data_IF_415763130946
#
_entry.id   IF_415763130946
#
_cell.length_a   1.000
_cell.length_b   1.000
_cell.length_c   1.000
_cell.angle_alpha   90.00
_cell.angle_beta   90.00
_cell.angle_gamma   90.00
#
_symmetry.space_group_name_H-M   'P 1'
#
loop_
_entity.id
_entity.type
_entity.pdbx_description
1 polymer ?
#
# COMPACT_ATOMS: atom_id res chain seq x y z
N UNK A 1 9.57 23.05 -14.12
CA UNK A 1 10.43 24.12 -13.29
C UNK A 1 10.78 22.92 -11.91
N UNK A 2 11.95 23.64 -11.15
CA UNK A 2 11.92 22.74 -9.99
C UNK A 2 10.97 22.88 -9.37
N UNK A 3 10.42 23.78 -8.92
CA UNK A 3 8.79 24.19 -7.97
C UNK A 3 7.69 22.91 -8.87
N UNK A 4 7.68 23.06 -9.51
CA UNK A 4 6.66 22.33 -10.78
C UNK A 4 7.03 20.79 -10.26
N UNK A 5 7.74 20.35 -10.05
CA UNK A 5 8.42 18.52 -9.76
C UNK A 5 7.86 18.78 -8.53
N UNK A 6 8.57 19.64 -7.14
CA UNK A 6 8.38 19.53 -6.16
C UNK A 6 6.60 19.54 -5.67
N UNK A 7 5.82 19.91 -6.75
CA UNK A 7 4.60 20.01 -6.55
C UNK A 7 3.68 18.87 -6.92
N UNK A 8 4.02 18.17 -8.10
CA UNK A 8 3.51 16.85 -8.52
C UNK A 8 3.93 15.59 -7.45
N UNK A 9 4.95 16.02 -6.84
CA UNK A 9 5.88 15.00 -6.01
C UNK A 9 4.56 15.00 -4.67
N UNK A 10 4.85 16.50 -4.09
CA UNK A 10 3.87 16.07 -3.47
C UNK A 10 2.33 15.70 -2.95
N UNK A 11 1.49 16.10 -4.27
CA UNK A 11 0.28 15.58 -4.68
C UNK A 11 0.22 14.23 -5.06
N UNK A 12 1.77 13.52 -5.60
CA UNK A 12 1.53 12.14 -5.48
C UNK A 12 1.41 11.36 -4.51
N UNK A 13 2.16 11.93 -3.38
CA UNK A 13 2.36 11.43 -2.02
C UNK A 13 1.07 11.63 -1.33
N UNK A 14 0.14 12.83 -1.53
CA UNK A 14 -0.88 12.87 -1.05
C UNK A 14 -2.10 11.60 -1.65
N UNK A 15 -1.78 11.27 -2.65
CA UNK A 15 -2.83 10.41 -3.06
C UNK A 15 -2.59 8.99 -2.43
N UNK A 16 -0.79 8.54 -2.46
CA UNK A 16 -0.57 7.27 -2.02
C UNK A 16 -1.01 7.11 -0.37
N UNK A 17 -1.22 8.46 0.46
CA UNK A 17 -1.38 8.57 1.70
C UNK A 17 -3.27 7.75 1.63
N UNK A 18 -3.47 8.82 0.63
CA UNK A 18 -4.89 8.16 0.83
C UNK A 18 -5.02 6.53 0.38
N UNK A 19 -4.35 6.18 -0.57
CA UNK A 19 -4.56 4.74 -1.09
C UNK A 19 -3.71 3.62 0.51
N UNK A 20 -3.07 4.20 1.09
CA UNK A 20 -2.74 3.71 2.35
C UNK A 20 -3.78 3.67 3.45
N UNK A 21 -4.65 4.33 3.68
CA UNK A 21 -5.42 4.43 4.39
C UNK A 21 -6.58 3.28 4.12
N UNK A 22 -6.98 3.42 3.08
CA UNK A 22 -8.05 2.35 2.06
C UNK A 22 -7.38 1.24 2.59
N UNK A 23 -6.23 0.53 2.05
CA UNK A 23 -5.39 -0.58 2.48
C UNK A 23 -5.48 -0.75 4.13
N UNK A 24 -4.85 -0.14 4.83
CA UNK A 24 -5.38 -0.39 6.46
C UNK A 24 -6.48 -0.38 6.84
N UNK A 25 -7.78 0.28 6.36
CA UNK A 25 -8.98 -0.04 6.66
C UNK A 25 -9.28 -1.60 6.14
N UNK A 26 -8.98 -2.03 4.92
CA UNK A 26 -9.60 -3.35 4.15
C UNK A 26 -8.00 -4.31 5.37
N UNK A 27 -7.64 -3.67 5.85
CA UNK A 27 -6.73 -4.94 6.82
C UNK A 27 -7.10 -5.03 7.74
N UNK A 28 -7.77 -3.86 8.52
CA UNK A 28 -8.31 -3.58 9.63
C UNK A 28 -10.16 -4.36 9.63
N UNK A 29 -10.32 -4.89 8.74
CA UNK A 29 -11.59 -5.63 8.46
C UNK A 29 -11.20 -7.08 8.09
N UNK A 30 -10.15 -7.70 7.74
CA UNK A 30 -10.08 -8.75 7.38
C UNK A 30 -9.58 -9.12 8.88
N UNK A 31 -8.76 -8.10 9.29
CA UNK A 31 -8.59 -8.77 11.06
C UNK A 31 -9.57 -9.01 11.89
N UNK A 32 -10.65 -7.82 11.64
CA UNK A 32 -11.86 -8.18 12.45
C UNK A 32 -12.45 -9.52 12.60
N UNK A 33 -12.66 -10.02 11.11
CA UNK A 33 -13.24 -11.19 10.53
C UNK A 33 -12.51 -12.52 10.13
N UNK A 34 -11.35 -13.17 10.61
CA UNK A 34 -10.08 -13.35 10.25
C UNK A 34 -10.49 -15.13 9.64
N UNK A 35 -11.40 -15.35 10.70
CA UNK A 35 -12.08 -16.48 10.91
C UNK A 35 -12.85 -16.47 9.19
N UNK A 36 -13.44 -15.78 8.70
CA UNK A 36 -14.48 -15.88 7.99
C UNK A 36 -13.39 -16.14 6.35
N UNK A 37 -11.98 -15.41 6.74
CA UNK A 37 -11.23 -15.23 5.42
C UNK A 37 -10.27 -16.70 5.70
N UNK A 38 -10.34 -17.20 5.95
CA UNK A 38 -8.62 -18.12 6.44
C UNK A 38 -7.38 -17.69 6.20
N UNK A 39 -7.38 -16.44 6.77
CA UNK A 39 -6.01 -15.76 6.64
C UNK A 39 -5.36 -15.51 8.21
N UNK A 40 -4.28 -15.81 8.05
CA UNK A 40 -3.14 -16.26 9.24
C UNK A 40 -3.17 -14.82 10.07
N UNK A 41 -3.18 -14.95 11.36
CA UNK A 41 -2.37 -14.20 12.07
C UNK A 41 -1.36 -13.56 11.82
N UNK A 42 -0.10 -14.35 11.34
CA UNK A 42 1.22 -13.72 10.79
C UNK A 42 1.00 -12.93 9.85
N UNK A 43 -0.29 -13.59 8.58
CA UNK A 43 -0.08 -12.34 7.46
C UNK A 43 -0.72 -11.39 7.90
N UNK A 44 -1.55 -10.76 8.83
CA UNK A 44 -2.24 -9.42 9.28
C UNK A 44 -0.97 -8.41 9.88
N UNK A 45 0.08 -9.41 10.64
CA UNK A 45 0.61 -8.45 11.06
C UNK A 45 1.81 -8.03 9.79
N UNK A 46 2.06 -9.50 9.49
CA UNK A 46 3.10 -8.46 8.34
C UNK A 46 2.24 -7.18 7.00
N UNK A 47 1.33 -7.82 6.99
CA UNK A 47 0.94 -6.42 6.31
C UNK A 47 0.78 -5.42 6.86
N UNK A 48 0.43 -5.64 8.27
CA UNK A 48 0.47 -4.03 8.82
C UNK A 48 1.86 -3.95 9.28
N UNK A 49 2.78 -4.53 9.07
CA UNK A 49 4.08 -3.94 9.01
C UNK A 49 4.64 -3.14 7.73
N UNK A 50 3.88 -3.53 6.76
CA UNK A 50 4.36 -3.46 5.42
C UNK A 50 4.03 -1.52 5.17
N UNK A 51 2.46 -1.89 5.33
CA UNK A 51 1.86 -0.59 5.55
C UNK A 51 2.56 0.80 6.34
N UNK A 52 2.89 0.38 7.65
CA UNK A 52 4.03 0.91 8.33
C UNK A 52 5.15 1.36 8.09
N UNK A 53 5.56 0.46 7.32
CA UNK A 53 7.16 0.66 6.35
C UNK A 53 7.28 1.97 5.41
N UNK A 54 6.05 1.74 4.58
CA UNK A 54 5.52 2.41 3.27
C UNK A 54 5.28 3.79 4.27
N UNK A 55 4.54 4.21 5.05
CA UNK A 55 4.38 5.52 5.40
C UNK A 55 5.47 6.33 5.66
N UNK A 56 6.47 5.67 6.83
CA UNK A 56 7.78 5.95 7.14
C UNK A 56 8.21 6.71 6.25
N UNK A 57 8.58 5.64 5.02
CA UNK A 57 9.49 6.35 3.56
C UNK A 57 8.26 7.33 2.86
N UNK A 58 7.25 7.73 3.10
CA UNK A 58 6.46 8.70 2.76
C UNK A 58 6.85 9.82 3.28
N UNK A 59 7.00 9.71 4.51
CA UNK A 59 7.22 10.95 5.32
C UNK A 59 8.90 11.23 5.17
N UNK A 60 9.80 10.63 5.01
CA UNK A 60 11.14 10.93 5.02
C UNK A 60 11.04 11.28 3.24
N UNK A 61 10.78 10.73 2.24
CA UNK A 61 10.64 11.58 1.12
C UNK A 61 10.21 12.75 1.05
N UNK A 62 8.79 13.30 1.73
CA UNK A 62 8.39 14.49 2.17
C UNK A 62 9.33 15.69 3.06
N UNK A 63 9.91 14.93 4.07
CA UNK A 63 10.94 15.95 4.76
C UNK A 63 12.39 16.37 4.24
N UNK A 64 12.60 15.45 3.20
CA UNK A 64 13.89 15.40 2.02
C UNK A 64 13.39 16.29 1.50
N UNK A 65 12.40 16.75 0.83
CA UNK A 65 12.05 17.23 -0.44
C UNK A 65 11.61 18.79 0.27
N UNK A 66 11.04 19.04 1.58
CA UNK A 66 10.48 20.45 2.11
C UNK A 66 12.14 20.85 2.52
N UNK A 67 12.76 20.11 3.07
CA UNK A 67 14.64 20.61 3.34
C UNK A 67 15.11 20.99 2.02
N UNK A 68 15.64 20.42 0.99
CA UNK A 68 15.67 20.97 -0.35
C UNK A 68 15.26 22.27 -0.81
N UNK A 69 13.93 22.62 -0.28
CA UNK A 69 13.32 23.63 -0.84
C UNK A 69 13.78 25.27 -0.03
N UNK A 70 13.60 24.54 1.39
CA UNK A 70 14.48 25.66 2.50
C UNK A 70 15.41 26.00 1.80
N UNK A 71 16.67 25.33 1.74
CA UNK A 71 17.81 25.24 1.23
C UNK A 71 18.34 26.40 0.02
N UNK A 72 17.38 26.23 -1.22
CA UNK A 72 17.40 27.04 -2.40
C UNK A 72 16.51 28.30 -2.12
N UNK A 73 16.54 28.73 -1.15
CA UNK A 73 15.60 29.80 -0.88
C UNK A 73 16.86 31.12 -0.12
N UNK A 74 17.85 30.39 0.56
CA UNK A 74 18.27 30.84 1.08
C UNK A 74 19.97 31.46 0.30
N UNK A 75 20.24 31.13 -0.84
CA UNK A 75 21.63 31.28 -1.58
C UNK A 75 20.93 32.16 -2.83
N UNK A 76 20.96 33.41 -2.28
CA UNK A 76 21.22 34.66 -3.07
C UNK A 76 22.23 35.57 -2.72
N UNK A 77 23.40 35.03 -3.27
CA UNK A 77 24.71 35.15 -2.90
C UNK A 77 26.12 34.66 -3.95
N UNK A 78 25.76 34.58 -5.07
CA UNK A 78 26.60 35.01 -6.24
C UNK A 78 28.39 34.20 -6.39
N UNK A 79 28.75 33.45 -5.01
CA UNK A 79 30.06 33.14 -5.75
C UNK A 79 29.95 31.39 -4.84
N UNK A 80 28.98 30.22 -4.62
CA UNK A 80 29.13 29.18 -4.33
C UNK A 80 28.74 28.08 -5.67
N UNK A 81 29.03 28.25 -7.41
CA UNK A 81 28.44 27.78 -8.18
C UNK A 81 29.06 26.98 -8.40
N UNK A 82 30.53 26.47 -8.10
CA UNK A 82 31.18 24.74 -8.23
C UNK A 82 30.83 23.70 -7.14
N UNK A 83 30.70 24.44 -6.13
CA UNK A 83 30.04 23.04 -4.71
C UNK A 83 28.50 23.12 -4.59
N UNK A 84 27.64 23.70 -5.18
CA UNK A 84 26.46 23.94 -5.87
C UNK A 84 26.19 22.38 -6.31
N UNK A 85 26.95 22.55 -7.84
CA UNK A 85 27.20 21.75 -8.82
C UNK A 85 27.27 20.41 -8.57
N UNK A 86 28.21 20.12 -7.18
CA UNK A 86 28.91 18.52 -7.08
C UNK A 86 27.85 18.12 -5.84
N UNK A 87 26.86 19.25 -4.94
CA UNK A 87 25.92 19.00 -4.10
C UNK A 87 25.02 18.32 -4.93
N UNK A 88 24.17 19.17 -6.17
CA UNK A 88 23.19 18.41 -6.81
C UNK A 88 23.31 17.41 -7.87
N UNK A 89 24.79 17.21 -7.79
CA UNK A 89 24.91 15.65 -8.36
C UNK A 89 24.71 14.47 -7.43
N UNK A 90 25.21 14.29 -6.20
CA UNK A 90 24.79 14.07 -5.53
C UNK A 90 23.59 13.84 -4.38
N UNK A 91 22.98 14.98 -4.77
CA UNK A 91 21.43 14.93 -4.62
C UNK A 91 20.56 14.01 -5.36
N UNK A 92 20.89 14.29 -6.72
CA UNK A 92 20.72 13.28 -8.00
C UNK A 92 20.68 11.69 -7.96
N UNK A 93 22.06 11.52 -7.66
CA UNK A 93 22.27 9.88 -6.90
C UNK A 93 21.32 9.59 -5.92
N UNK A 94 21.35 10.39 -5.01
CA UNK A 94 19.95 9.74 -3.66
C UNK A 94 19.04 9.82 -3.91
N UNK A 95 18.75 10.80 -4.53
CA UNK A 95 17.10 10.78 -5.78
C UNK A 95 16.86 9.50 -6.51
N UNK A 96 18.16 9.22 -7.44
CA UNK A 96 18.11 7.49 -8.20
C UNK A 96 17.82 6.90 -7.35
N UNK A 97 18.50 6.80 -6.35
CA UNK A 97 18.66 5.52 -5.15
C UNK A 97 17.30 5.40 -4.86
N UNK A 98 16.19 7.21 -4.30
CA UNK A 98 15.44 6.72 -3.74
C UNK A 98 14.40 6.05 -4.40
N UNK A 99 14.37 6.22 -5.99
CA UNK A 99 13.10 5.93 -7.34
C UNK A 99 13.70 4.31 -7.16
N UNK A 100 14.95 3.87 -7.19
CA UNK A 100 15.31 2.54 -7.28
C UNK A 100 14.44 1.63 -6.04
N UNK A 101 14.43 2.11 -5.01
CA UNK A 101 13.87 2.00 -3.85
C UNK A 101 12.64 1.67 -4.11
N UNK A 102 11.93 2.92 -4.63
CA UNK A 102 10.65 3.21 -4.57
C UNK A 102 9.85 2.07 -6.01
N UNK A 103 10.83 1.86 -6.98
CA UNK A 103 10.64 1.06 -7.88
C UNK A 103 10.72 -0.46 -7.27
N UNK A 104 11.67 -0.93 -6.17
CA UNK A 104 11.59 -2.01 -6.04
C UNK A 104 10.08 -2.20 -4.79
N UNK A 105 9.76 -0.99 -4.15
CA UNK A 105 8.34 -1.28 -3.52
C UNK A 105 7.36 -1.86 -4.13
N UNK A 106 7.24 -0.88 -5.51
CA UNK A 106 5.86 -1.20 -6.61
C UNK A 106 5.89 -2.32 -7.32
N UNK A 107 7.26 -3.25 -7.49
CA UNK A 107 7.07 -4.92 -7.86
C UNK A 107 6.70 -5.50 -6.35
N UNK A 108 7.50 -5.00 -5.49
CA UNK A 108 6.35 -5.98 -4.15
C UNK A 108 4.86 -6.01 -4.28
N UNK A 109 4.50 -4.94 -4.46
CA UNK A 109 3.49 -4.75 -4.28
C UNK A 109 2.91 -5.03 -5.16
N UNK A 110 3.03 -4.87 -6.57
CA UNK A 110 2.43 -5.79 -7.49
C UNK A 110 1.88 -7.25 -7.49
N UNK A 111 3.37 -7.94 -7.03
CA UNK A 111 3.06 -9.48 -6.37
C UNK A 111 2.13 -9.55 -5.28
N UNK A 112 2.67 -8.98 -4.48
CA UNK A 112 1.48 -9.15 -3.50
C UNK A 112 -0.11 -8.88 -3.89
N UNK A 113 -0.40 -8.05 -4.66
CA UNK A 113 -1.60 -7.65 -5.18
C UNK A 113 -2.02 -9.10 -6.23
N UNK A 114 -1.20 -9.37 -7.03
CA UNK A 114 -1.85 -10.59 -8.02
C UNK A 114 -1.46 -11.55 -6.72
N UNK A 115 -1.00 -11.88 -5.96
CA UNK A 115 -1.17 -13.19 -5.01
C UNK A 115 -2.53 -12.71 -4.00
N UNK A 116 -3.19 -11.87 -3.73
CA UNK A 116 -4.16 -11.06 -3.33
C UNK A 116 -4.98 -11.43 -4.21
N UNK A 117 -5.47 -11.15 -5.54
CA UNK A 117 -6.36 -11.82 -6.53
C UNK A 117 -6.64 -13.15 -6.72
N UNK A 118 -5.44 -14.20 -6.97
CA UNK A 118 -5.44 -15.53 -6.47
C UNK A 118 -6.04 -16.02 -5.19
N UNK A 119 -6.26 -15.26 -3.98
CA UNK A 119 -6.33 -15.79 -2.83
C UNK A 119 -7.99 -15.50 -2.71
N UNK A 120 -8.46 -14.34 -3.54
CA UNK A 120 -9.70 -13.93 -3.84
C UNK A 120 -10.67 -14.57 -4.56
N UNK A 121 -10.06 -15.74 -5.93
CA UNK A 121 -10.74 -16.40 -6.60
C UNK A 121 -11.08 -17.52 -5.99
N UNK A 122 -9.74 -18.09 -4.90
CA UNK A 122 -10.29 -19.69 -3.97
C UNK A 122 -10.97 -19.16 -3.39
N UNK A 123 -11.44 -18.25 -2.67
CA UNK A 123 -12.65 -17.78 -1.52
C UNK A 123 -13.47 -18.02 -2.26
N UNK A 124 -13.88 -17.34 -3.78
CA UNK A 124 -14.93 -17.62 -3.96
C UNK A 124 -15.18 -18.81 -4.62
N UNK A 125 -14.56 -19.52 -4.96
CA UNK A 125 -14.55 -21.29 -4.80
C UNK A 125 -15.40 -21.88 -3.99
N UNK A 126 -14.98 -21.32 -2.99
CA UNK A 126 -15.06 -22.15 -1.15
C UNK A 126 -16.52 -21.49 -0.73
N UNK A 127 -16.61 -20.42 -1.09
CA UNK A 127 -17.64 -19.89 -0.77
C UNK A 127 -19.50 -20.22 -2.05
N UNK A 128 -18.83 -20.94 -3.10
CA UNK A 128 -19.71 -21.52 -4.03
C UNK A 128 -19.75 -23.13 -3.48
N UNK A 129 -18.85 -23.53 -2.76
CA UNK A 129 -19.04 -24.90 -2.18
C UNK A 129 -19.94 -24.86 -1.04
N UNK A 130 -19.72 -24.04 -0.10
CA UNK A 130 -20.56 -23.46 1.14
C UNK A 130 -21.97 -23.02 0.65
N UNK A 131 -22.07 -22.52 -0.30
CA UNK A 131 -23.18 -22.09 -0.68
C UNK A 131 -24.17 -23.57 -0.51
N UNK A 132 -23.26 -24.79 -1.82
CA UNK A 132 -24.10 -25.70 -2.53
C UNK A 132 -24.57 -26.59 -1.11
N UNK A 133 -23.26 -26.78 -0.05
CA UNK A 133 -23.92 -27.77 1.02
C UNK A 133 -25.00 -27.00 2.14
N UNK A 134 -25.07 -25.31 2.23
CA UNK A 134 -25.91 -25.02 2.93
C UNK A 134 -27.50 -24.76 1.83
N UNK A 135 -27.77 -25.04 0.89
CA UNK A 135 -28.76 -25.40 0.10
C UNK A 135 -29.52 -26.85 0.20
N UNK A 136 -27.83 -27.85 0.26
CA UNK A 136 -28.34 -29.35 0.88
C UNK A 136 -29.21 -29.42 2.00
N UNK A 137 -28.23 -28.61 3.29
CA UNK A 137 -28.92 -28.83 4.76
C UNK A 137 -30.38 -28.65 4.68
N UNK A 138 -30.56 -26.85 3.98
CA UNK A 138 -31.85 -26.15 3.85
C UNK A 138 -33.07 -27.05 3.09
N UNK A 139 -32.81 -27.37 2.44
CA UNK A 139 -33.59 -28.70 1.89
C UNK A 139 -34.21 -29.73 2.49
N UNK A 140 -32.96 -30.24 3.94
CA UNK A 140 -33.28 -31.38 4.37
C UNK A 140 -34.33 -31.22 5.41
N UNK A 141 -34.22 -29.52 5.85
CA UNK A 141 -34.58 -29.12 7.35
C UNK A 141 -36.05 -29.06 6.48
N UNK A 142 -36.53 -27.88 5.37
CA UNK A 142 -38.01 -28.24 4.44
C UNK A 142 -38.51 -29.59 4.58
N UNK A 143 -37.60 -30.55 3.98
CA UNK A 143 -38.31 -31.63 3.87
C UNK A 143 -39.01 -32.59 5.34
N UNK A 144 -37.73 -32.57 6.26
CA UNK A 144 -38.16 -32.73 7.39
C UNK A 144 -39.38 -32.04 7.91
N UNK A 145 -39.49 -30.81 7.89
CA UNK A 145 -40.59 -29.83 8.24
C UNK A 145 -41.65 -30.11 7.73
N UNK A 146 -41.67 -30.50 6.39
CA UNK A 146 -43.07 -31.15 5.57
C UNK A 146 -43.43 -32.68 5.91
N UNK A 147 -42.31 -33.53 6.27
CA UNK A 147 -43.18 -34.78 6.83
C UNK A 147 -43.42 -34.89 8.14
N UNK A 148 -42.84 -34.20 8.67
CA UNK A 148 -43.57 -33.92 10.36
C UNK A 148 -44.72 -33.01 10.88
N UNK A 149 -45.44 -32.18 9.77
CA UNK A 149 -46.49 -31.54 9.94
C UNK A 149 -47.30 -32.38 8.88
#
# INVERSE_FOLDING_TARGET
>A
SAREKYNLIKEEIKYLNEDLNDLDNSVNIVKKNSYKFNISSQEIEERTQSLRIIRNLLNEITNNINNNVLSYNNNTNNDYNSVILKRQDNDLEELAESAERLHHAAITINTELKDQQKLLDELENEMDISNEKINFVTKKISHYLKTKS
#
